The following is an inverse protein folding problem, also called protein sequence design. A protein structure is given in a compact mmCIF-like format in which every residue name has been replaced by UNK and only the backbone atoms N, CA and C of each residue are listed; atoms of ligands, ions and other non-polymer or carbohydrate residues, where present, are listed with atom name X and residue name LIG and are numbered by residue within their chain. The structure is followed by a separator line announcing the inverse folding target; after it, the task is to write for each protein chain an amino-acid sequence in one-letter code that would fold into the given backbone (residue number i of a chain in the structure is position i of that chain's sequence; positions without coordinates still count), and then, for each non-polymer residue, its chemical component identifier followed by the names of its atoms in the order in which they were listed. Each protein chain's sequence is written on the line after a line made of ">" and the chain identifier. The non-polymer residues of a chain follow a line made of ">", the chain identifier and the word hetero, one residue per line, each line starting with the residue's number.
data_IF_795314715017
#
_entry.id   IF_795314715017
#
_cell.length_a   1.000
_cell.length_b   1.000
_cell.length_c   1.000
_cell.angle_alpha   90.00
_cell.angle_beta   90.00
_cell.angle_gamma   90.00
#
_symmetry.space_group_name_H-M   'P 1'
#
loop_
_entity.id
_entity.type
_entity.pdbx_description
1 polymer ?
#
# COMPACT_ATOMS: atom_id res chain seq x y z
N UNK A 1 22.07 16.06 -7.87
CA UNK A 1 20.52 15.72 -8.77
C UNK A 1 20.09 13.97 -7.86
N UNK A 2 21.19 13.19 -7.64
CA UNK A 2 21.58 11.73 -7.45
C UNK A 2 20.71 11.39 -5.90
N UNK A 3 20.95 12.55 -4.74
CA UNK A 3 20.50 12.29 -3.69
C UNK A 3 18.73 12.91 -3.05
N UNK A 4 18.51 13.73 -4.47
CA UNK A 4 17.11 13.93 -4.31
C UNK A 4 15.96 12.98 -4.98
N UNK A 5 16.67 11.87 -5.92
CA UNK A 5 16.18 10.74 -5.94
C UNK A 5 15.33 9.93 -4.90
N UNK A 6 16.16 9.54 -4.09
CA UNK A 6 16.01 8.64 -2.86
C UNK A 6 15.11 9.03 -2.00
N UNK A 7 15.09 10.73 -1.82
CA UNK A 7 13.90 11.49 -0.80
C UNK A 7 12.98 11.26 -1.61
N UNK A 8 13.02 11.25 -2.69
CA UNK A 8 11.28 11.56 -4.13
C UNK A 8 10.80 10.37 -3.75
N UNK A 9 11.68 8.86 -3.91
CA UNK A 9 10.88 7.66 -3.96
C UNK A 9 10.27 7.47 -2.07
N UNK A 10 11.12 7.89 -1.49
CA UNK A 10 10.60 7.98 -0.14
C UNK A 10 9.44 8.48 0.56
N UNK A 11 9.39 9.65 -0.25
CA UNK A 11 7.90 10.58 0.20
C UNK A 11 6.98 10.39 -0.77
N UNK A 12 7.14 9.34 -2.24
CA UNK A 12 6.16 9.22 -2.96
C UNK A 12 5.50 7.85 -2.15
N UNK A 13 6.19 6.82 -1.61
CA UNK A 13 5.58 5.92 -1.06
C UNK A 13 4.92 5.93 0.28
N UNK A 14 5.45 7.41 0.93
CA UNK A 14 4.71 7.90 2.42
C UNK A 14 3.31 8.37 1.94
N UNK A 15 3.33 9.57 1.15
CA UNK A 15 2.50 10.38 0.60
C UNK A 15 1.03 9.33 -0.02
N UNK A 16 1.26 8.46 -0.76
CA UNK A 16 0.34 7.50 -1.13
C UNK A 16 -0.20 7.00 -0.42
N UNK A 17 0.55 6.33 0.57
CA UNK A 17 0.09 5.39 1.60
C UNK A 17 -1.21 5.98 2.40
N UNK A 18 -0.17 7.59 2.83
CA UNK A 18 -1.30 7.92 4.04
C UNK A 18 -2.59 8.94 3.12
N UNK A 19 -2.20 9.25 2.11
CA UNK A 19 -3.41 9.32 1.57
C UNK A 19 -4.41 8.30 1.47
N UNK A 20 -4.11 6.93 0.59
CA UNK A 20 -4.64 6.06 0.69
C UNK A 20 -5.26 5.50 2.12
N UNK A 21 -5.14 5.26 3.61
CA UNK A 21 -4.94 5.44 5.03
C UNK A 21 -6.02 6.54 5.55
N UNK A 22 -5.90 7.87 4.56
CA UNK A 22 -6.98 8.69 4.92
C UNK A 22 -8.02 9.17 4.28
N UNK A 23 -8.01 7.97 3.17
CA UNK A 23 -9.30 8.25 2.57
C UNK A 23 -10.47 6.69 2.74
N UNK A 24 -9.00 5.89 3.28
CA UNK A 24 -9.78 4.64 4.18
C UNK A 24 -10.13 5.09 5.68
N UNK A 25 -9.75 5.77 6.33
CA UNK A 25 -9.74 6.03 7.57
C UNK A 25 -10.96 7.36 8.33
N UNK A 26 -11.40 6.99 7.13
CA UNK A 26 -13.32 7.81 7.56
C UNK A 26 -13.78 6.65 8.67
N UNK A 27 -13.35 6.45 9.91
CA UNK A 27 -14.57 5.65 10.61
C UNK A 27 -15.40 5.09 10.34
N UNK A 28 -15.95 4.12 10.03
CA UNK A 28 -17.17 3.32 9.67
C UNK A 28 -18.19 3.70 10.85
N UNK A 29 -17.51 3.71 12.05
CA UNK A 29 -18.74 4.02 13.69
C UNK A 29 -18.82 5.53 13.41
N UNK A 30 -17.85 6.27 13.02
CA UNK A 30 -18.01 7.96 13.02
C UNK A 30 -18.80 8.08 11.56
N UNK A 31 -18.70 7.61 10.54
CA UNK A 31 -20.02 7.45 9.62
C UNK A 31 -21.50 7.00 9.64
N UNK A 32 -20.85 5.87 10.45
CA UNK A 32 -22.73 5.77 10.80
C UNK A 32 -23.24 6.10 12.17
N UNK A 33 -22.13 6.45 12.78
CA UNK A 33 -22.97 7.93 14.19
C UNK A 33 -23.65 9.05 13.57
N UNK A 34 -22.60 9.59 12.40
CA UNK A 34 -23.78 10.72 11.74
C UNK A 34 -24.72 10.54 10.81
N UNK A 35 -24.81 9.59 10.00
CA UNK A 35 -25.37 8.75 9.73
C UNK A 35 -26.70 8.49 10.14
N UNK A 36 -27.09 7.91 11.45
CA UNK A 36 -27.88 7.66 12.43
C UNK A 36 -28.33 9.06 12.47
N UNK A 37 -27.44 9.80 13.18
CA UNK A 37 -27.94 11.35 13.17
C UNK A 37 -28.82 12.63 12.62
N UNK A 38 -28.22 11.95 10.99
CA UNK A 38 -29.11 12.75 10.31
C UNK A 38 -30.37 12.41 10.23
N UNK A 39 -30.35 10.76 10.41
CA UNK A 39 -31.40 10.11 9.84
C UNK A 39 -32.61 10.09 11.14
N UNK A 40 -32.33 10.89 11.95
CA UNK A 40 -33.13 10.96 13.49
C UNK A 40 -33.32 12.20 13.15
N UNK A 41 -32.59 12.70 12.69
CA UNK A 41 -32.99 14.44 12.69
C UNK A 41 -33.92 15.02 11.13
N UNK A 42 -33.82 13.73 10.40
CA UNK A 42 -34.39 13.69 9.08
C UNK A 42 -36.17 13.33 9.41
N UNK A 43 -35.79 12.64 9.96
CA UNK A 43 -37.40 11.46 10.76
C UNK A 43 -38.56 12.82 11.49
N UNK A 44 -37.52 13.15 12.08
CA UNK A 44 -38.55 14.25 12.95
C UNK A 44 -39.02 15.48 12.24
N UNK A 45 -38.12 16.18 10.84
CA UNK A 45 -38.31 16.89 10.05
C UNK A 45 -39.52 16.72 8.77
N UNK A 46 -39.33 15.28 8.94
CA UNK A 46 -40.04 14.84 7.50
C UNK A 46 -41.64 14.84 8.30
N UNK A 47 -41.78 14.61 9.37
CA UNK A 47 -43.35 14.47 10.16
C UNK A 47 -43.84 16.10 9.67
N UNK A 48 -43.46 16.86 9.59
CA UNK A 48 -44.23 18.56 9.37
C UNK A 48 -44.28 19.11 8.41
N UNK A 49 -43.80 18.04 7.51
CA UNK A 49 -43.71 18.80 5.96
C UNK A 49 -44.15 18.15 5.28
N UNK A 50 -45.23 17.82 5.05
CA UNK A 50 -46.26 17.69 3.80
C UNK A 50 -46.55 18.16 2.32
N UNK A 51 -45.56 18.52 1.82
CA UNK A 51 -45.21 19.54 0.60
C UNK A 51 -44.87 18.75 -0.28
N UNK A 52 -45.17 17.91 -1.23
CA UNK A 52 -44.15 16.94 -2.23
C UNK A 52 -43.22 17.73 -2.83
N UNK A 53 -43.54 19.04 -3.47
CA UNK A 53 -42.42 20.09 -4.36
C UNK A 53 -41.31 21.09 -3.24
N UNK A 54 -41.41 20.72 -1.59
CA UNK A 54 -40.42 21.00 -1.29
C UNK A 54 -39.24 20.54 -0.46
N UNK A 55 -40.08 18.67 -0.30
CA UNK A 55 -39.41 17.44 -0.55
C UNK A 55 -38.07 17.67 -1.31
N UNK A 56 -38.38 17.77 -3.21
CA UNK A 56 -37.84 17.76 -4.02
C UNK A 56 -36.78 18.45 -4.63
N UNK A 57 -36.95 19.99 -3.78
CA UNK A 57 -36.39 20.96 -3.89
C UNK A 57 -35.11 21.05 -2.88
N UNK A 58 -35.08 20.11 -1.72
CA UNK A 58 -34.48 19.68 -0.82
C UNK A 58 -33.33 18.72 -0.91
N UNK A 59 -34.15 17.59 -1.63
CA UNK A 59 -33.22 16.46 -2.08
C UNK A 59 -31.77 17.00 -3.35
N UNK A 60 -32.59 17.82 -4.22
CA UNK A 60 -31.49 18.55 -4.95
C UNK A 60 -30.75 19.14 -4.78
N UNK A 61 -31.18 19.85 -3.71
CA UNK A 61 -29.78 21.08 -2.96
C UNK A 61 -29.08 19.81 -2.25
N UNK A 62 -29.39 18.47 -2.05
CA UNK A 62 -28.49 18.19 -1.18
C UNK A 62 -27.74 17.24 -2.47
N UNK A 63 -28.25 16.75 -3.09
CA UNK A 63 -27.14 16.08 -4.44
C UNK A 63 -26.59 16.76 -4.69
N UNK A 64 -27.00 18.39 -4.88
CA UNK A 64 -25.70 19.50 -5.44
C UNK A 64 -24.61 19.54 -4.36
N UNK A 65 -24.79 19.87 -3.61
CA UNK A 65 -24.25 19.51 -2.21
C UNK A 65 -23.37 18.48 -1.97
N UNK A 66 -23.56 17.31 -2.50
CA UNK A 66 -22.69 16.03 -2.19
C UNK A 66 -21.85 16.05 -3.69
N UNK A 67 -22.33 16.59 -4.50
CA UNK A 67 -21.57 16.75 -6.31
C UNK A 67 -20.44 17.67 -6.10
N UNK A 68 -20.78 18.65 -5.28
CA UNK A 68 -19.62 19.94 -4.79
C UNK A 68 -18.72 19.29 -4.02
N UNK A 69 -18.56 18.45 -3.45
CA UNK A 69 -17.63 17.90 -2.28
C UNK A 69 -16.82 16.63 -2.95
N UNK A 70 -16.95 16.85 -4.43
CA UNK A 70 -15.73 16.34 -4.55
C UNK A 70 -14.26 17.25 -4.44
N UNK A 71 -13.35 16.79 -4.13
CA UNK A 71 -12.06 17.78 -3.48
C UNK A 71 -11.47 17.92 -4.96
N UNK A 72 -12.11 19.16 -5.26
CA UNK A 72 -11.08 19.68 -6.96
C UNK A 72 -9.83 19.82 -6.60
N UNK A 73 -8.69 19.27 -6.86
CA UNK A 73 -7.33 19.14 -7.15
C UNK A 73 -7.10 20.26 -7.26
N UNK A 74 -6.65 21.74 -6.81
CA UNK A 74 -6.64 22.81 -7.56
C UNK A 74 -5.68 22.64 -8.96
N UNK A 75 -5.72 23.74 -10.21
CA UNK A 75 -5.29 23.79 -11.14
C UNK A 75 -3.62 23.53 -11.16
N UNK A 76 -2.85 24.45 -10.38
CA UNK A 76 -1.53 24.30 -9.49
C UNK A 76 -0.96 23.42 -9.37
N UNK A 77 -1.97 22.45 -8.08
CA UNK A 77 -1.45 21.41 -7.37
C UNK A 77 -1.41 20.23 -8.50
N UNK A 78 -2.18 20.55 -9.35
CA UNK A 78 -2.69 19.32 -10.25
C UNK A 78 -1.29 18.83 -11.13
N UNK A 79 -0.69 20.41 -11.63
CA UNK A 79 0.40 20.59 -12.46
C UNK A 79 1.78 20.24 -11.50
N UNK A 80 1.64 20.44 -10.52
CA UNK A 80 2.80 20.08 -9.79
C UNK A 80 3.15 18.38 -9.46
N UNK A 81 1.88 17.58 -9.60
CA UNK A 81 1.72 16.22 -9.12
C UNK A 81 2.19 15.67 -10.40
N UNK A 82 1.49 16.61 -11.89
CA UNK A 82 1.63 15.67 -13.16
C UNK A 82 3.41 15.78 -13.43
N UNK A 83 3.96 17.21 -13.28
CA UNK A 83 5.34 17.25 -13.16
C UNK A 83 6.16 16.49 -12.79
N UNK A 84 5.72 16.16 -11.26
CA UNK A 84 6.64 14.86 -10.40
C UNK A 84 6.57 13.83 -10.79
N UNK A 85 5.36 13.04 -11.12
CA UNK A 85 4.90 12.18 -11.75
C UNK A 85 5.77 11.86 -12.89
N UNK A 86 5.68 12.74 -13.88
CA UNK A 86 6.41 12.48 -15.34
C UNK A 86 7.95 12.28 -15.35
N UNK A 87 8.41 13.02 -13.88
CA UNK A 87 10.22 12.97 -13.48
C UNK A 87 10.10 12.00 -12.80
N UNK A 88 9.38 11.05 -11.98
CA UNK A 88 9.56 9.75 -11.52
C UNK A 88 9.24 8.64 -12.34
N UNK A 89 8.50 8.41 -13.32
CA UNK A 89 8.77 7.32 -14.44
C UNK A 89 10.22 7.74 -15.49
N UNK A 90 10.63 8.57 -15.94
CA UNK A 90 11.74 9.20 -16.35
C UNK A 90 12.55 8.82 -15.56
N UNK A 91 12.66 8.80 -14.31
CA UNK A 91 13.89 8.85 -13.55
C UNK A 91 14.56 6.99 -13.06
N UNK A 92 12.74 6.52 -13.14
CA UNK A 92 12.82 5.08 -12.92
C UNK A 92 13.42 4.39 -14.14
N UNK A 93 12.76 4.88 -15.66
CA UNK A 93 13.25 4.12 -16.48
C UNK A 93 15.03 4.01 -16.85
N UNK A 94 15.27 5.45 -16.81
CA UNK A 94 16.76 5.63 -16.93
C UNK A 94 17.65 4.74 -15.38
N UNK A 95 16.99 4.32 -14.62
CA UNK A 95 17.54 3.66 -13.72
C UNK A 95 17.48 2.16 -14.27
N UNK A 96 16.38 1.80 -14.70
CA UNK A 96 16.25 0.24 -15.58
C UNK A 96 16.97 -0.10 -16.30
N UNK A 97 16.97 1.03 -17.44
CA UNK A 97 18.48 1.30 -18.37
C UNK A 97 20.06 0.46 -17.66
N UNK A 98 20.25 1.48 -16.88
CA UNK A 98 21.38 1.39 -15.87
C UNK A 98 21.69 -0.36 -15.71
N UNK A 99 20.55 -0.93 -14.96
CA UNK A 99 20.11 -2.59 -14.65
C UNK A 99 19.94 -3.50 -15.55
N UNK A 100 19.87 -3.12 -16.86
CA UNK A 100 19.62 -3.77 -18.42
C UNK A 100 21.04 -4.92 -18.01
N UNK A 101 20.78 -6.06 -18.23
CA UNK A 101 22.50 -7.04 -18.43
C UNK A 101 22.40 -7.76 -17.02
N UNK A 102 22.36 -7.03 -15.95
CA UNK A 102 22.54 -7.38 -14.35
C UNK A 102 21.57 -8.72 -14.01
N UNK A 103 21.93 -9.32 -13.82
CA UNK A 103 21.08 -10.47 -13.43
C UNK A 103 20.83 -10.88 -12.40
N UNK A 104 19.39 -10.17 -11.53
CA UNK A 104 18.99 -11.18 -9.71
C UNK A 104 18.90 -10.21 -9.02
N UNK A 105 19.85 -8.78 -9.51
CA UNK A 105 19.86 -7.64 -8.72
C UNK A 105 18.95 -6.32 -8.56
N UNK A 106 18.65 -5.67 -7.37
CA UNK A 106 17.79 -4.73 -7.49
C UNK A 106 18.10 -3.60 -6.94
N UNK A 107 18.20 -2.15 -7.17
CA UNK A 107 18.49 -1.14 -6.58
C UNK A 107 18.59 -1.02 -4.90
N UNK A 108 19.57 -0.42 -4.51
CA UNK A 108 19.48 -0.35 -2.97
C UNK A 108 19.66 0.53 -2.51
N UNK A 109 20.66 1.62 -2.90
CA UNK A 109 20.69 2.93 -2.60
C UNK A 109 21.69 3.60 -3.29
N UNK A 110 21.83 5.03 -3.03
CA UNK A 110 23.41 5.95 -3.64
C UNK A 110 23.96 6.21 -3.01
N UNK A 111 25.34 6.13 -3.46
CA UNK A 111 26.56 6.61 -3.00
C UNK A 111 27.76 7.24 -4.05
N UNK A 112 27.90 8.25 -3.45
CA UNK A 112 28.87 9.36 -4.41
C UNK A 112 28.57 9.28 -5.88
N UNK A 113 27.10 9.66 -5.77
CA UNK A 113 26.24 9.38 -7.48
C UNK A 113 26.77 7.94 -7.54
N UNK A 114 26.93 6.78 -7.12
CA UNK A 114 26.66 6.13 -8.00
C UNK A 114 25.65 5.13 -7.50
N UNK A 115 24.66 4.57 -7.72
CA UNK A 115 24.10 3.31 -7.86
C UNK A 115 24.54 2.10 -6.92
N UNK A 116 24.16 2.16 -5.54
CA UNK A 116 24.78 0.49 -4.93
C UNK A 116 23.20 -0.65 -5.16
N UNK A 117 24.02 -1.70 -5.68
CA UNK A 117 22.46 -2.54 -5.66
C UNK A 117 22.47 -3.44 -4.63
N UNK A 118 21.65 -4.18 -4.78
CA UNK A 118 21.47 -5.78 -3.24
C UNK A 118 20.47 -6.88 -3.85
N UNK A 119 21.42 -7.76 -3.97
CA UNK A 119 20.10 -9.19 -4.15
C UNK A 119 18.78 -9.48 -2.96
N UNK A 120 18.07 -9.89 -3.62
CA UNK A 120 16.55 -10.41 -3.23
C UNK A 120 16.06 -10.36 -2.26
N UNK A 121 17.22 -11.21 -1.14
CA UNK A 121 16.43 -11.09 0.23
C UNK A 121 16.90 -9.89 1.12
N UNK A 122 17.40 -8.59 0.24
CA UNK A 122 17.55 -7.36 1.28
C UNK A 122 15.72 -6.89 1.09
N UNK A 123 15.70 -6.24 2.34
CA UNK A 123 14.44 -5.47 2.32
C UNK A 123 13.65 -4.90 1.29
N UNK A 124 15.14 -3.87 1.00
CA UNK A 124 14.29 -3.00 0.00
C UNK A 124 13.87 -3.69 -1.09
N UNK A 125 14.02 -4.90 -1.80
CA UNK A 125 14.22 -5.20 -3.16
C UNK A 125 13.13 -5.18 -3.98
N UNK A 126 12.08 -5.08 -3.11
CA UNK A 126 10.64 -5.46 -3.86
C UNK A 126 10.27 -3.73 -3.58
N UNK A 127 10.53 -2.63 -3.78
CA UNK A 127 10.23 -1.15 -3.58
C UNK A 127 10.73 -0.78 -4.73
N UNK A 128 11.52 -0.70 -5.53
CA UNK A 128 11.84 -0.26 -6.79
C UNK A 128 10.87 -0.83 -7.59
N UNK A 129 10.45 -2.78 -8.09
CA UNK A 129 9.68 -2.95 -8.94
C UNK A 129 8.19 -2.43 -8.53
N UNK A 130 7.94 -2.13 -7.35
CA UNK A 130 6.83 -1.24 -6.81
C UNK A 130 6.64 -0.18 -7.05
N UNK A 131 7.82 0.43 -7.33
CA UNK A 131 7.92 2.31 -7.95
C UNK A 131 7.75 2.18 -9.47
N UNK A 132 8.08 1.12 -9.98
CA UNK A 132 7.74 0.96 -12.05
C UNK A 132 6.25 0.71 -11.82
N UNK A 133 5.14 -0.29 -11.07
CA UNK A 133 4.05 -0.48 -11.10
C UNK A 133 3.13 0.88 -11.07
N UNK A 134 3.90 1.69 -9.94
CA UNK A 134 3.35 3.21 -9.91
C UNK A 134 3.00 3.92 -11.04
N UNK A 135 4.72 3.95 -11.76
CA UNK A 135 4.64 4.56 -12.66
C UNK A 135 3.62 3.97 -13.60
N UNK A 136 3.74 2.64 -14.16
CA UNK A 136 2.64 2.04 -14.99
C UNK A 136 1.24 2.83 -14.52
N UNK A 137 0.74 2.39 -13.69
CA UNK A 137 -0.37 2.76 -13.25
C UNK A 137 -0.63 4.22 -13.54
N UNK A 138 0.31 5.22 -13.28
CA UNK A 138 0.19 6.59 -14.31
C UNK A 138 -0.09 6.89 -15.44
N UNK A 139 1.41 6.38 -15.94
CA UNK A 139 1.86 6.42 -17.67
C UNK A 139 1.12 5.62 -18.08
N UNK A 140 0.31 4.49 -17.79
CA UNK A 140 0.17 3.49 -18.96
C UNK A 140 0.62 3.08 -19.99
N UNK A 141 2.16 2.98 -20.04
CA UNK A 141 3.33 2.73 -20.90
C UNK A 141 3.72 1.73 -20.96
N UNK A 142 3.46 0.52 -21.83
CA UNK A 142 3.73 -0.74 -22.46
C UNK A 142 5.43 -1.32 -21.78
N UNK A 143 6.17 -0.15 -22.21
CA UNK A 143 8.15 -0.59 -21.58
C UNK A 143 7.83 -0.32 -20.13
N UNK A 144 7.17 0.42 -19.41
CA UNK A 144 6.98 1.08 -18.44
C UNK A 144 6.59 -0.84 -17.44
N UNK A 145 5.57 -0.77 -17.81
CA UNK A 145 5.12 -1.85 -17.40
C UNK A 145 5.78 -3.73 -17.67
N UNK A 146 6.51 -3.33 -19.04
CA UNK A 146 6.99 -4.83 -19.29
C UNK A 146 8.58 -4.98 -18.24
N UNK A 147 9.40 -3.52 -17.56
CA UNK A 147 10.62 -3.11 -16.83
C UNK A 147 10.10 -3.60 -15.13
N UNK A 148 8.29 -3.46 -14.92
CA UNK A 148 7.82 -3.81 -13.75
C UNK A 148 7.74 -5.02 -13.45
N UNK A 149 7.94 -5.85 -14.41
CA UNK A 149 7.23 -6.77 -14.42
C UNK A 149 8.38 -7.75 -14.29
N UNK A 150 9.55 -7.63 -15.30
CA UNK A 150 10.88 -7.51 -15.17
C UNK A 150 11.38 -8.19 -13.72
N UNK A 151 11.58 -6.80 -13.45
CA UNK A 151 12.02 -6.28 -11.89
C UNK A 151 11.58 -7.25 -10.71
N UNK A 152 9.78 -7.37 -10.72
CA UNK A 152 8.97 -7.76 -9.79
C UNK A 152 9.59 -9.52 -9.64
N UNK A 153 9.91 -10.29 -11.09
CA UNK A 153 10.04 -11.46 -11.26
C UNK A 153 11.49 -11.92 -10.45
N UNK A 154 12.44 -10.60 -10.45
CA UNK A 154 14.03 -10.76 -9.75
C UNK A 154 13.44 -11.30 -7.74
N UNK A 155 12.63 -10.70 -7.67
CA UNK A 155 12.12 -10.83 -6.28
C UNK A 155 11.33 -12.38 -5.38
N UNK A 156 10.80 -12.81 -6.76
CA UNK A 156 9.81 -14.02 -6.57
C UNK A 156 9.63 -15.35 -5.61
N UNK A 157 11.26 -15.40 -5.45
CA UNK A 157 12.19 -16.36 -4.63
C UNK A 157 11.87 -16.49 -3.02
N UNK A 158 11.60 -14.77 -2.94
CA UNK A 158 11.17 -14.62 -1.63
C UNK A 158 9.99 -14.55 -0.48
N UNK A 159 8.93 -15.37 -1.48
CA UNK A 159 7.71 -15.67 -1.15
C UNK A 159 7.76 -16.88 -0.45
N UNK A 160 8.78 -17.49 -0.42
CA UNK A 160 9.59 -18.94 0.68
C UNK A 160 10.29 -18.29 1.86
N UNK A 161 10.27 -17.00 2.09
CA UNK A 161 10.92 -16.27 3.35
C UNK A 161 10.61 -16.86 4.58
N UNK A 162 11.11 -17.25 5.39
CA UNK A 162 10.60 -17.23 7.15
C UNK A 162 12.04 -17.02 8.00
N UNK A 163 12.60 -16.60 7.42
CA UNK A 163 13.83 -15.72 8.61
C UNK A 163 13.53 -14.32 8.91
N UNK A 164 12.90 -13.88 8.23
CA UNK A 164 12.33 -12.48 8.58
C UNK A 164 10.68 -11.75 8.64
N UNK A 165 10.51 -11.01 8.79
CA UNK A 165 8.77 -10.27 8.50
C UNK A 165 9.16 -9.32 7.15
N UNK A 166 10.34 -8.59 6.42
CA UNK A 166 10.15 -7.91 5.13
C UNK A 166 9.96 -9.09 4.21
N UNK A 167 9.65 -10.29 4.23
CA UNK A 167 8.84 -10.90 2.85
C UNK A 167 7.20 -9.84 2.50
N UNK A 168 7.06 -9.21 3.78
CA UNK A 168 5.91 -8.39 3.30
C UNK A 168 6.05 -7.21 2.59
N UNK A 169 7.11 -6.52 2.51
CA UNK A 169 7.53 -5.57 1.94
C UNK A 169 8.01 -5.94 0.37
N UNK A 170 8.52 -6.87 0.48
CA UNK A 170 9.70 -7.68 -1.05
C UNK A 170 7.71 -8.06 -1.82
N UNK A 171 6.87 -8.85 -1.33
CA UNK A 171 6.53 -9.19 -1.95
C UNK A 171 5.35 -8.55 -2.45
N UNK A 172 4.82 -7.88 -1.60
CA UNK A 172 3.39 -7.29 -1.22
C UNK A 172 3.56 -5.71 -2.41
N UNK A 173 4.70 -5.11 -2.41
CA UNK A 173 5.34 -4.06 -2.67
C UNK A 173 5.44 -4.23 -4.50
N UNK A 174 5.98 -5.22 -4.56
CA UNK A 174 5.89 -5.97 -5.77
C UNK A 174 4.91 -6.68 -6.79
N UNK A 175 4.66 -7.94 -6.14
CA UNK A 175 3.74 -8.63 -6.56
C UNK A 175 2.10 -8.30 -6.28
N UNK A 176 2.16 -7.54 -5.09
CA UNK A 176 0.87 -7.22 -5.00
C UNK A 176 0.35 -5.64 -5.62
N UNK A 177 0.89 -4.70 -6.50
CA UNK A 177 0.74 -3.84 -7.08
C UNK A 177 0.82 -4.42 -8.02
N UNK A 178 1.09 -5.55 -9.02
CA UNK A 178 1.40 -6.26 -10.57
C UNK A 178 -0.18 -6.60 -10.21
N UNK A 179 -0.07 -7.83 -9.02
CA UNK A 179 -1.65 -8.17 -9.41
C UNK A 179 -3.02 -6.86 -9.15
N UNK A 180 -3.07 -5.91 -8.76
CA UNK A 180 -3.52 -5.05 -8.80
C UNK A 180 -4.29 -4.83 -9.90
N UNK A 181 -2.98 -4.27 -10.50
CA UNK A 181 -2.80 -3.82 -12.02
C UNK A 181 -3.33 -4.62 -13.19
N UNK A 182 -3.15 -6.32 -12.83
CA UNK A 182 -3.02 -6.46 -13.56
C UNK A 182 -3.88 -7.92 -13.69
N UNK A 183 -3.79 -8.27 -12.65
CA UNK A 183 -5.43 -9.47 -12.01
C UNK A 183 -4.44 -10.60 -12.70
N UNK A 184 -2.91 -10.69 -12.75
CA UNK A 184 -2.48 -11.89 -13.35
C UNK A 184 -2.27 -12.96 -12.10
N UNK A 185 -2.90 -14.38 -12.41
CA UNK A 185 -3.34 -15.10 -11.48
C UNK A 185 -2.10 -15.80 -10.45
N UNK A 186 -0.75 -15.72 -11.64
CA UNK A 186 0.81 -16.42 -11.13
C UNK A 186 1.16 -15.43 -9.99
N UNK A 187 0.64 -14.44 -10.23
CA UNK A 187 1.15 -13.22 -9.03
C UNK A 187 0.38 -13.52 -7.50
N UNK A 188 -0.97 -13.90 -7.87
CA UNK A 188 -1.99 -14.28 -6.62
C UNK A 188 -1.39 -15.02 -5.90
N UNK A 189 -0.58 -16.52 -6.87
CA UNK A 189 -0.18 -17.14 -6.23
C UNK A 189 1.28 -17.16 -5.44
N UNK A 190 1.83 -16.36 -5.50
CA UNK A 190 3.00 -15.56 -5.19
C UNK A 190 2.84 -15.11 -3.80
N UNK A 191 1.36 -14.09 -4.23
CA UNK A 191 1.34 -13.56 -2.74
C UNK A 191 0.28 -14.28 -1.86
N UNK A 192 -0.29 -15.38 -1.91
CA UNK A 192 -0.71 -16.50 -1.06
C UNK A 192 0.46 -17.48 -0.48
N UNK A 193 1.63 -17.95 -1.28
CA UNK A 193 2.38 -18.51 -0.72
C UNK A 193 3.85 -17.46 0.30
N UNK A 194 3.57 -16.06 0.18
CA UNK A 194 4.55 -14.81 0.58
C UNK A 194 3.67 -15.03 1.98
N UNK A 195 2.47 -14.60 1.92
CA UNK A 195 1.82 -14.90 3.27
C UNK A 195 1.75 -16.00 4.25
N UNK A 196 1.27 -17.21 3.51
CA UNK A 196 1.89 -18.74 4.33
C UNK A 196 3.09 -18.57 5.06
N UNK A 197 4.31 -18.11 4.19
CA UNK A 197 5.57 -18.36 4.77
C UNK A 197 5.62 -16.62 6.46
N UNK A 198 5.27 -16.04 5.63
CA UNK A 198 4.70 -14.97 6.89
C UNK A 198 4.13 -15.12 7.89
N UNK A 199 3.33 -15.71 7.73
CA UNK A 199 2.51 -15.92 8.86
C UNK A 199 3.27 -17.44 10.13
N UNK A 200 4.03 -18.13 9.51
CA UNK A 200 4.78 -19.04 10.07
C UNK A 200 5.21 -18.33 11.29
N UNK A 201 5.76 -17.07 11.73
CA UNK A 201 6.81 -15.71 12.10
C UNK A 201 5.60 -15.32 13.10
N UNK A 202 4.22 -15.82 13.39
CA UNK A 202 3.18 -15.09 14.12
C UNK A 202 3.38 -16.01 15.40
N UNK A 203 3.43 -15.61 16.78
CA UNK A 203 3.39 -16.33 17.82
C UNK A 203 2.39 -16.32 18.55
N UNK A 204 1.22 -16.99 18.69
CA UNK A 204 -0.35 -16.89 19.29
C UNK A 204 -0.10 -16.46 20.82
N UNK A 205 0.32 -16.45 21.68
CA UNK A 205 0.92 -16.44 23.23
C UNK A 205 1.22 -15.01 23.30
N UNK A 206 1.91 -14.30 22.09
CA UNK A 206 2.53 -13.07 22.22
C UNK A 206 1.91 -12.37 21.42
N UNK A 207 0.77 -12.22 20.43
CA UNK A 207 -0.25 -11.85 19.61
C UNK A 207 0.47 -11.12 18.76
N UNK A 208 1.99 -11.20 18.32
CA UNK A 208 2.83 -10.94 17.30
C UNK A 208 3.45 -11.69 16.68
N UNK A 209 3.86 -10.67 15.64
CA UNK A 209 5.20 -11.37 14.13
C UNK A 209 6.23 -11.36 14.78
N UNK A 210 7.19 -11.84 14.64
CA UNK A 210 8.65 -12.28 14.74
C UNK A 210 9.61 -11.66 13.97
N UNK A 211 10.29 -10.23 13.92
CA UNK A 211 10.49 -9.34 13.08
C UNK A 211 11.73 -10.61 12.35
N UNK A 212 12.79 -10.51 13.42
CA UNK A 212 13.57 -11.49 12.59
C UNK A 212 14.82 -12.38 13.61
N UNK A 213 15.20 -13.31 13.22
CA UNK A 213 16.03 -14.28 14.11
C UNK A 213 17.28 -13.57 14.86
N UNK A 214 17.48 -13.22 16.03
CA UNK A 214 18.36 -12.76 16.75
C UNK A 214 18.83 -14.06 17.70
N UNK A 215 20.44 -13.69 17.83
CA UNK A 215 21.15 -14.44 18.98
C UNK A 215 20.67 -13.67 20.56
N UNK A 216 20.55 -12.65 20.36
CA UNK A 216 21.15 -11.14 21.15
C UNK A 216 19.10 -11.01 22.05
N UNK A 217 17.85 -11.58 21.06
CA UNK A 217 16.77 -11.40 21.56
C UNK A 217 15.80 -12.84 21.31
N UNK A 218 15.21 -12.93 22.10
CA UNK A 218 14.21 -14.55 22.25
C UNK A 218 13.17 -14.09 21.05
N UNK A 219 12.76 -13.44 20.89
CA UNK A 219 11.55 -12.71 20.18
C UNK A 219 11.71 -11.09 19.81
N UNK A 220 12.15 -10.86 18.70
CA UNK A 220 11.93 -9.48 18.32
C UNK A 220 10.64 -8.92 17.34
N UNK A 221 10.76 -7.80 17.84
CA UNK A 221 9.34 -7.08 17.41
C UNK A 221 9.54 -5.69 17.36
N UNK A 222 9.60 -4.98 15.79
CA UNK A 222 9.48 -3.89 15.57
C UNK A 222 8.70 -2.77 15.32
N UNK A 223 8.37 -1.79 15.12
CA UNK A 223 7.18 -1.23 14.78
C UNK A 223 6.66 -1.57 13.00
N UNK A 224 8.02 -1.36 12.63
CA UNK A 224 7.51 -1.71 11.14
C UNK A 224 7.16 -3.34 10.49
N UNK A 225 6.65 -4.26 11.65
CA UNK A 225 5.83 -4.97 11.06
C UNK A 225 4.70 -4.63 10.45
N UNK A 226 4.31 -3.54 10.82
CA UNK A 226 2.68 -2.96 10.82
C UNK A 226 2.56 -2.88 9.24
N UNK A 227 3.45 -2.65 8.44
CA UNK A 227 4.08 -2.39 7.14
C UNK A 227 3.63 -3.56 6.41
N UNK A 228 4.55 -4.50 7.06
CA UNK A 228 4.70 -6.22 6.47
C UNK A 228 3.56 -6.92 6.54
N UNK A 229 2.50 -6.70 7.46
CA UNK A 229 1.29 -6.79 7.67
C UNK A 229 0.49 -7.48 6.71
N UNK A 230 1.04 -5.98 6.12
CA UNK A 230 -0.23 -5.26 5.19
C UNK A 230 -0.28 -6.43 3.89
N UNK A 231 0.46 -7.59 3.64
CA UNK A 231 0.60 -8.58 2.66
C UNK A 231 -0.47 -9.38 3.37
N UNK A 232 -0.93 -9.82 4.71
CA UNK A 232 -1.83 -11.08 4.85
C UNK A 232 -3.30 -10.09 5.22
N UNK A 233 -3.31 -8.73 5.30
CA UNK A 233 -4.80 -8.43 4.99
C UNK A 233 -4.83 -8.44 3.67
N UNK A 234 -3.98 -8.17 2.61
CA UNK A 234 -4.29 -8.84 1.01
C UNK A 234 -5.05 -10.20 1.27
N UNK A 235 -3.57 -11.16 1.38
CA UNK A 235 -4.02 -12.38 1.20
C UNK A 235 -5.45 -13.00 1.70
N UNK A 236 -5.82 -12.40 3.06
CA UNK A 236 -7.34 -12.97 3.66
C UNK A 236 -8.37 -12.44 2.95
N UNK A 237 -8.22 -10.91 2.39
CA UNK A 237 -9.41 -10.52 1.15
C UNK A 237 -9.18 -11.53 -0.02
N UNK A 238 -8.33 -12.07 -0.41
CA UNK A 238 -7.61 -12.70 -1.75
C UNK A 238 -8.76 -14.08 -1.73
N UNK A 239 -8.34 -14.74 -0.29
CA UNK A 239 -8.40 -16.19 -0.14
C UNK A 239 -9.94 -16.44 0.09
N UNK A 240 -10.60 -15.41 1.24
CA UNK A 240 -11.58 -15.54 2.27
C UNK A 240 -11.02 -15.64 3.02
N UNK A 241 -9.81 -16.68 3.58
CA UNK A 241 -9.13 -17.07 5.02
C UNK A 241 -9.06 -16.22 6.04
N UNK A 242 -9.99 -16.20 6.89
CA UNK A 242 -9.84 -14.52 8.03
C UNK A 242 -8.16 -15.09 9.13
N UNK A 243 -7.82 -15.96 8.81
CA UNK A 243 -6.36 -16.35 9.53
C UNK A 243 -5.75 -15.45 9.42
N UNK A 244 -5.36 -14.57 8.12
CA UNK A 244 -4.33 -13.78 7.96
C UNK A 244 -4.97 -12.84 8.85
N UNK A 245 -6.12 -12.40 8.74
CA UNK A 245 -6.22 -11.02 8.88
C UNK A 245 -6.53 -10.90 10.62
N UNK A 246 -6.76 -12.18 11.12
CA UNK A 246 -6.84 -11.97 12.85
C UNK A 246 -5.45 -12.13 13.47
N UNK A 247 -4.21 -12.88 12.49
CA UNK A 247 -3.14 -12.44 13.05
C UNK A 247 -2.92 -11.27 12.55
N UNK A 248 -2.92 -10.62 11.73
CA UNK A 248 -2.51 -9.08 11.32
C UNK A 248 -3.23 -8.07 12.59
N UNK A 249 -4.51 -8.31 12.79
CA UNK A 249 -5.05 -7.77 13.91
C UNK A 249 -4.88 -8.01 15.60
N UNK A 250 -4.24 -9.14 15.71
CA UNK A 250 -3.60 -9.14 16.82
C UNK A 250 -2.27 -8.30 17.29
N UNK A 251 -1.59 -8.29 16.08
CA UNK A 251 -0.75 -7.38 16.30
C UNK A 251 -0.90 -5.81 16.65
N UNK A 252 -1.84 -5.16 15.50
CA UNK A 252 -2.01 -4.15 15.66
C UNK A 252 -2.75 -3.71 17.62
N UNK A 253 -3.62 -4.78 17.90
CA UNK A 253 -4.16 -4.16 19.34
C UNK A 253 -2.99 -4.55 20.69
N UNK A 254 -2.01 -5.73 19.97
CA UNK A 254 -0.85 -5.68 21.03
C UNK A 254 0.35 -4.53 20.84
N UNK A 255 0.43 -4.39 19.51
CA UNK A 255 1.15 -2.91 19.30
C UNK A 255 0.71 -1.53 20.48
N UNK A 256 -0.50 -1.43 20.35
CA UNK A 256 -1.06 -0.40 20.91
C UNK A 256 -1.31 -0.19 22.58
N UNK A 257 -0.78 -1.73 23.01
CA UNK A 257 -0.68 -1.58 24.49
C UNK A 257 0.68 -1.55 24.90
N UNK A 258 1.46 -1.17 23.93
CA UNK A 258 3.25 -1.27 23.80
C UNK A 258 3.12 0.55 23.81
N UNK A 259 2.90 1.09 23.35
CA UNK A 259 2.79 2.12 23.22
C UNK A 259 1.93 3.06 24.03
N UNK A 260 1.12 2.62 24.73
CA UNK A 260 0.62 3.48 25.91
C UNK A 260 1.17 3.26 27.36
#
# INVERSE_FOLDING_TARGET
>A
MKVEWLRTVHVQFLFKSELLCYAKNVDSASFVSFRNNINVKLNLKMRVMRNKKKTLIISLVLLACFASSACAVSKGMKKVVDEALDFSVKQSMSMFSEMQGQVGILPRTAKDGKMITCESPWWTSGFYPGTLWYCYEYSNDPQVRAAAEEMTSRVEKQKYTTSNHDVGFIINCSFGNGYRLTHNEAYREVIETAAKSLSTRFHPVTGCTRSWNSKKWQFSVIIDNMMNLELLTVASSMTGDNSYYLNSNRQCNSVEFIVS
#
